data_IF_414638753255
#
_entry.id   IF_414638753255
#
_cell.length_a   1.000
_cell.length_b   1.000
_cell.length_c   1.000
_cell.angle_alpha   90.00
_cell.angle_beta   90.00
_cell.angle_gamma   90.00
#
_symmetry.space_group_name_H-M   'P 1'
#
loop_
_entity.id
_entity.type
_entity.pdbx_description
1 polymer ?
#
# COMPACT_ATOMS: atom_id res chain seq x y z
N UNK A 1 -11.52 6.83 -2.88
CA UNK A 1 -12.61 5.79 -2.45
C UNK A 1 -13.88 5.80 -3.70
N UNK A 2 -14.07 7.31 -3.90
CA UNK A 2 -15.28 7.54 -5.06
C UNK A 2 -14.63 6.69 -6.27
N UNK A 3 -13.72 7.40 -6.67
CA UNK A 3 -12.53 7.13 -8.01
C UNK A 3 -12.84 5.23 -8.17
N UNK A 4 -12.71 4.72 -6.93
CA UNK A 4 -12.56 2.96 -7.07
C UNK A 4 -13.94 2.69 -7.17
N UNK A 5 -14.28 3.00 -6.51
CA UNK A 5 -16.44 2.66 -6.51
C UNK A 5 -16.60 2.83 -8.25
N UNK A 6 -16.38 4.27 -8.62
CA UNK A 6 -17.02 4.49 -9.79
C UNK A 6 -16.46 3.40 -11.36
N UNK A 7 -14.96 3.17 -10.57
CA UNK A 7 -14.94 2.58 -12.00
C UNK A 7 -15.35 0.82 -11.73
N UNK A 8 -15.20 -0.10 -10.84
CA UNK A 8 -15.65 -1.18 -10.36
C UNK A 8 -16.88 -1.28 -10.59
N UNK A 9 -18.24 -0.10 -10.40
CA UNK A 9 -19.44 0.34 -10.89
C UNK A 9 -19.63 0.09 -12.40
N UNK A 10 -18.41 0.86 -12.78
CA UNK A 10 -18.57 1.26 -14.59
C UNK A 10 -18.13 -0.29 -15.09
N UNK A 11 -17.03 -1.41 -15.02
CA UNK A 11 -16.39 -2.17 -15.61
C UNK A 11 -16.84 -3.33 -15.19
N UNK A 12 -16.82 -3.73 -13.45
CA UNK A 12 -16.85 -5.03 -13.03
C UNK A 12 -18.61 -5.66 -12.92
N UNK A 13 -18.53 -7.22 -13.32
CA UNK A 13 -19.24 -7.76 -13.60
C UNK A 13 -19.16 -9.03 -12.54
N UNK A 14 -20.68 -9.81 -12.33
CA UNK A 14 -19.99 -11.06 -11.74
C UNK A 14 -19.24 -11.98 -12.68
N UNK A 15 -18.44 -12.45 -11.76
CA UNK A 15 -17.58 -13.69 -13.02
C UNK A 15 -15.96 -12.65 -13.46
N UNK A 16 -16.19 -11.07 -13.16
CA UNK A 16 -15.05 -10.51 -13.36
C UNK A 16 -13.50 -10.63 -12.69
N UNK A 17 -12.67 -11.04 -13.46
CA UNK A 17 -11.17 -11.07 -12.90
C UNK A 17 -10.63 -9.93 -13.40
N UNK A 18 -9.69 -9.60 -12.24
CA UNK A 18 -9.15 -8.15 -11.74
C UNK A 18 -7.81 -8.58 -12.14
N UNK A 19 -6.51 -9.00 -12.63
CA UNK A 19 -5.10 -8.95 -12.38
C UNK A 19 -4.69 -8.08 -12.03
N UNK A 20 -4.10 -8.05 -11.26
CA UNK A 20 -2.91 -6.73 -11.07
C UNK A 20 -1.68 -7.21 -10.06
N UNK A 21 -0.14 -6.44 -9.92
CA UNK A 21 0.48 -6.69 -9.34
C UNK A 21 0.17 -7.11 -7.84
N UNK A 22 -0.22 -6.23 -6.87
CA UNK A 22 -1.31 -6.65 -6.14
C UNK A 22 -2.28 -6.22 -5.08
N UNK A 23 -2.92 -6.18 -4.46
CA UNK A 23 -3.92 -5.82 -4.08
C UNK A 23 -3.89 -4.57 -2.96
N UNK A 24 -4.98 -3.72 -2.86
CA UNK A 24 -5.13 -2.97 -1.84
C UNK A 24 -6.30 -3.12 -1.48
N UNK A 25 -6.19 -2.85 -0.05
CA UNK A 25 -7.58 -3.47 0.87
C UNK A 25 -8.93 -2.86 0.55
N UNK A 26 -9.10 -1.61 0.06
CA UNK A 26 -10.06 -1.04 -0.50
C UNK A 26 -10.58 -1.22 -1.76
N UNK A 27 -9.30 -1.48 -2.56
CA UNK A 27 -9.84 -2.15 -4.01
C UNK A 27 -10.33 -3.48 -3.77
N UNK A 28 -9.89 -4.11 -3.56
CA UNK A 28 -10.33 -5.30 -3.43
C UNK A 28 -11.89 -5.52 -3.11
N UNK A 29 -12.43 -4.94 -1.71
CA UNK A 29 -13.68 -4.83 -1.35
C UNK A 29 -14.44 -3.91 -2.15
N UNK A 30 -14.25 -3.08 -3.17
CA UNK A 30 -15.06 -2.54 -4.31
C UNK A 30 -14.99 -3.42 -5.19
N UNK A 31 -14.10 -4.19 -5.52
CA UNK A 31 -14.44 -5.15 -6.62
C UNK A 31 -14.85 -6.27 -6.76
N UNK A 32 -15.13 -7.14 -5.06
CA UNK A 32 -15.73 -8.01 -4.45
C UNK A 32 -17.04 -7.02 -4.50
N UNK A 33 -17.39 -6.30 -4.28
CA UNK A 33 -18.98 -6.08 -3.84
C UNK A 33 -19.81 -5.70 -5.17
N UNK A 34 -19.09 -5.99 -6.48
CA UNK A 34 -19.67 -6.08 -7.70
C UNK A 34 -19.66 -7.00 -8.42
N UNK A 35 -19.04 -8.31 -7.06
CA UNK A 35 -19.37 -9.58 -7.61
C UNK A 35 -17.94 -9.93 -8.32
N UNK A 36 -16.77 -9.23 -8.81
CA UNK A 36 -15.62 -9.87 -9.56
C UNK A 36 -14.67 -10.73 -8.03
N UNK A 37 -13.56 -10.76 -9.27
CA UNK A 37 -12.18 -11.46 -8.10
C UNK A 37 -10.84 -10.28 -8.45
N UNK A 38 -10.25 -10.52 -7.97
CA UNK A 38 -8.71 -10.44 -7.76
C UNK A 38 -7.66 -11.75 -7.94
N UNK A 39 -6.80 -11.49 -8.82
CA UNK A 39 -5.99 -12.19 -9.42
C UNK A 39 -4.66 -11.33 -9.06
N UNK A 40 -3.57 -11.72 -7.83
CA UNK A 40 -2.42 -11.25 -7.72
C UNK A 40 -1.62 -12.07 -8.07
N UNK A 41 -0.85 -10.84 -8.94
CA UNK A 41 -0.05 -10.96 -9.70
C UNK A 41 1.68 -10.82 -9.50
N UNK A 42 1.81 -10.61 -8.55
CA UNK A 42 3.21 -10.17 -8.16
C UNK A 42 4.23 -11.30 -8.50
N UNK A 43 5.81 -10.53 -9.18
CA UNK A 43 6.76 -11.08 -9.26
C UNK A 43 7.12 -11.76 -7.99
N UNK A 44 7.85 -12.97 -8.02
CA UNK A 44 8.18 -13.21 -7.04
C UNK A 44 9.08 -12.82 -6.08
N UNK A 45 10.13 -11.98 -6.14
CA UNK A 45 10.90 -11.23 -5.45
C UNK A 45 10.34 -10.70 -4.36
N UNK A 46 8.78 -9.79 -4.89
CA UNK A 46 8.02 -8.86 -4.11
C UNK A 46 7.48 -9.60 -2.94
N UNK A 47 7.75 -10.96 -2.84
CA UNK A 47 7.35 -11.62 -1.95
C UNK A 47 8.64 -12.05 -0.82
N UNK A 48 10.03 -11.75 -1.05
CA UNK A 48 11.48 -12.07 -0.23
C UNK A 48 11.31 -11.14 0.27
N UNK A 49 11.38 -10.66 1.41
CA UNK A 49 11.46 -9.60 2.46
C UNK A 49 12.79 -8.88 2.17
N UNK A 50 14.15 -10.19 2.20
CA UNK A 50 15.50 -9.71 2.15
C UNK A 50 16.13 -9.10 1.25
N UNK A 51 15.21 -9.78 -0.21
CA UNK A 51 15.73 -9.45 -1.04
C UNK A 51 15.85 -8.00 -1.53
N UNK A 52 17.28 -7.82 -1.80
CA UNK A 52 17.59 -6.13 -2.51
C UNK A 52 17.06 -6.38 -3.94
N UNK A 53 16.18 -6.63 -4.21
CA UNK A 53 15.61 -6.48 -5.58
C UNK A 53 15.11 -4.78 -5.76
N UNK A 54 15.33 -4.10 -6.86
CA UNK A 54 14.82 -2.82 -6.83
C UNK A 54 13.47 -2.52 -7.04
N UNK A 55 12.76 -3.55 -8.16
CA UNK A 55 11.47 -3.33 -8.38
C UNK A 55 10.39 -4.59 -7.66
N UNK A 56 9.75 -4.57 -6.84
CA UNK A 56 9.73 -5.60 -6.04
C UNK A 56 8.09 -5.28 -6.68
N UNK A 57 7.40 -4.52 -6.74
CA UNK A 57 6.03 -4.15 -7.15
C UNK A 57 5.50 -4.48 -8.57
N UNK A 58 6.82 -5.02 -9.47
CA UNK A 58 6.86 -5.49 -10.66
C UNK A 58 5.67 -6.61 -10.69
N UNK A 59 4.58 -6.85 -11.71
CA UNK A 59 3.79 -7.67 -12.32
C UNK A 59 4.64 -8.80 -12.84
N UNK A 60 4.20 -10.13 -12.76
CA UNK A 60 4.88 -11.19 -13.45
C UNK A 60 3.83 -11.60 -14.48
N UNK A 61 4.79 -10.94 -16.00
CA UNK A 61 4.13 -11.13 -17.01
C UNK A 61 4.08 -12.02 -17.14
N UNK A 62 4.47 -13.41 -17.48
CA UNK A 62 3.37 -14.70 -17.99
C UNK A 62 2.86 -15.48 -16.91
N UNK A 63 2.84 -15.25 -15.89
CA UNK A 63 1.71 -15.16 -14.93
C UNK A 63 0.47 -14.35 -15.77
N UNK A 64 0.67 -12.75 -15.84
CA UNK A 64 -0.69 -11.97 -16.44
C UNK A 64 -1.16 -12.96 -17.82
N UNK A 65 -0.15 -13.29 -18.52
CA UNK A 65 -0.64 -13.60 -20.17
C UNK A 65 -1.12 -14.97 -19.74
N UNK A 66 -0.57 -15.99 -18.82
CA UNK A 66 -1.53 -17.30 -18.38
C UNK A 66 -2.90 -16.94 -17.67
N UNK A 67 -2.96 -16.36 -16.75
CA UNK A 67 -4.07 -15.78 -16.41
C UNK A 67 -5.30 -15.00 -17.04
N UNK A 68 -4.68 -14.70 -18.56
CA UNK A 68 -5.53 -13.82 -19.46
C UNK A 68 -6.30 -15.24 -20.57
N UNK A 69 -4.90 -15.82 -20.56
CA UNK A 69 -5.67 -17.32 -21.87
C UNK A 69 -6.56 -17.99 -20.65
N UNK A 70 -6.33 -18.22 -19.58
CA UNK A 70 -7.41 -19.41 -18.92
C UNK A 70 -8.46 -19.14 -18.49
N UNK A 71 -8.61 -17.47 -18.08
CA UNK A 71 -10.19 -17.18 -17.58
C UNK A 71 -11.05 -16.33 -19.15
N UNK A 72 -10.20 -15.67 -19.86
CA UNK A 72 -10.73 -15.64 -21.49
C UNK A 72 -10.55 -13.74 -20.79
N UNK A 73 -10.33 -13.16 -22.23
CA UNK A 73 -9.89 -11.94 -22.10
C UNK A 73 -11.43 -10.84 -21.24
N UNK A 74 -12.25 -11.64 -22.20
CA UNK A 74 -13.95 -11.15 -22.33
C UNK A 74 -14.23 -11.13 -20.62
N UNK A 75 -13.54 -11.88 -20.23
CA UNK A 75 -13.72 -11.79 -18.34
C UNK A 75 -13.27 -11.05 -17.26
N UNK A 76 -12.02 -10.15 -18.54
CA UNK A 76 -10.92 -9.28 -17.66
C UNK A 76 -11.49 -7.61 -18.32
N UNK A 77 -11.98 -7.32 -17.38
CA UNK A 77 -12.01 -5.78 -17.72
C UNK A 77 -11.15 -4.65 -17.90
N UNK A 78 -10.41 -4.72 -16.87
CA UNK A 78 -8.88 -4.17 -17.15
C UNK A 78 -7.96 -4.74 -16.14
N UNK A 79 -6.53 -4.72 -16.59
CA UNK A 79 -5.50 -4.65 -15.72
C UNK A 79 -5.07 -4.03 -15.00
N UNK A 80 -4.79 -3.89 -13.74
CA UNK A 80 -4.53 -2.77 -12.71
C UNK A 80 -3.01 -3.07 -12.30
N UNK A 81 -2.39 -1.90 -12.27
CA UNK A 81 -1.13 -1.29 -11.65
C UNK A 81 -1.20 -0.52 -10.74
N UNK A 82 -0.77 -1.00 -9.52
CA UNK A 82 -0.90 -0.18 -7.96
C UNK A 82 0.47 0.38 -8.55
N UNK A 83 1.06 2.02 -8.23
CA UNK A 83 2.29 2.72 -8.30
C UNK A 83 2.57 2.79 -6.75
N UNK A 84 3.68 1.97 -6.06
CA UNK A 84 4.04 1.79 -5.40
C UNK A 84 3.44 0.94 -4.29
N UNK A 85 3.45 -0.20 -4.30
CA UNK A 85 2.83 -1.51 -3.93
C UNK A 85 2.41 -1.25 -2.20
N UNK A 86 1.56 -0.68 -2.08
CA UNK A 86 1.60 -0.51 -0.53
C UNK A 86 1.75 -1.44 0.36
N UNK A 87 1.04 -2.48 0.46
CA UNK A 87 0.99 -4.09 1.23
C UNK A 87 2.48 -4.55 1.30
N UNK A 88 2.95 -4.63 0.59
CA UNK A 88 4.14 -5.42 0.63
C UNK A 88 5.53 -4.52 0.67
N UNK A 89 5.58 -3.38 1.62
CA UNK A 89 6.18 -2.28 1.53
C UNK A 89 6.51 -0.92 1.19
N UNK A 90 5.84 -1.09 0.58
CA UNK A 90 5.52 0.47 -0.66
C UNK A 90 6.72 0.27 -2.02
N UNK A 91 6.69 -1.15 -2.56
CA UNK A 91 7.84 -1.46 -3.53
C UNK A 91 7.41 -0.85 -4.77
N UNK A 92 8.46 0.36 -5.26
CA UNK A 92 8.02 0.52 -6.47
C UNK A 92 7.99 -0.87 -7.44
N UNK A 93 7.04 -1.07 -8.90
CA UNK A 93 7.27 -1.27 -10.79
C UNK A 93 8.55 -0.30 -11.22
N UNK A 94 8.92 -0.95 -12.05
CA UNK A 94 9.74 -0.37 -13.38
C UNK A 94 8.51 -0.15 -14.81
N UNK A 95 9.68 1.26 -15.51
CA UNK A 95 8.58 1.36 -16.54
C UNK A 95 8.80 0.52 -17.70
N UNK A 96 10.09 -0.60 -17.54
CA UNK A 96 10.01 -1.43 -18.10
C UNK A 96 9.02 -3.09 -17.91
N UNK A 97 8.89 -3.30 -16.92
CA UNK A 97 7.45 -3.61 -16.33
C UNK A 97 6.02 -3.54 -17.15
N UNK A 98 5.69 -2.19 -16.66
CA UNK A 98 4.43 -1.16 -17.06
C UNK A 98 4.56 -1.48 -18.79
N UNK A 99 5.73 -1.52 -19.65
CA UNK A 99 6.03 -1.72 -20.73
C UNK A 99 5.08 -3.00 -20.69
N UNK A 100 6.13 -4.21 -20.69
CA UNK A 100 5.78 -5.10 -20.98
C UNK A 100 4.14 -5.63 -20.80
N UNK A 101 3.43 -5.13 -19.28
CA UNK A 101 2.23 -5.58 -19.10
C UNK A 101 1.13 -4.54 -20.53
N UNK A 102 1.65 -3.36 -20.47
CA UNK A 102 1.12 -2.15 -21.73
C UNK A 102 0.75 -3.58 -23.01
N UNK A 103 2.23 -4.06 -23.54
CA UNK A 103 2.57 -5.00 -24.67
C UNK A 103 0.97 -6.47 -24.47
N UNK A 104 1.16 -6.58 -23.08
CA UNK A 104 0.07 -7.95 -23.24
C UNK A 104 -1.24 -7.44 -23.23
N UNK A 105 -1.73 -6.14 -22.45
CA UNK A 105 -2.70 -5.82 -22.83
C UNK A 105 -3.38 -5.30 -24.08
N UNK A 106 -2.54 -4.96 -24.80
CA UNK A 106 -2.72 -4.20 -26.13
C UNK A 106 -2.62 -5.74 -27.14
N UNK A 107 -2.19 -7.22 -26.79
CA UNK A 107 -2.60 -7.66 -27.18
C UNK A 107 -4.03 -8.81 -27.61
N UNK A 108 -4.33 -8.77 -25.80
CA UNK A 108 -5.71 -8.92 -25.67
C UNK A 108 -6.69 -7.69 -25.98
N UNK A 109 -6.33 -6.60 -26.28
CA UNK A 109 -7.55 -5.83 -26.07
C UNK A 109 -8.37 -5.22 -24.75
N UNK A 110 -7.11 -5.19 -23.48
CA UNK A 110 -7.35 -4.85 -22.04
C UNK A 110 -7.08 -3.87 -22.10
N UNK A 111 -8.08 -3.06 -21.27
CA UNK A 111 -7.42 -1.62 -20.59
C UNK A 111 -6.52 -2.04 -19.74
N UNK A 112 -5.56 -0.88 -19.58
CA UNK A 112 -4.90 -1.04 -18.33
C UNK A 112 -4.97 0.48 -17.41
N UNK A 113 -5.42 0.75 -16.06
CA UNK A 113 -5.78 1.20 -15.08
C UNK A 113 -4.43 1.67 -13.99
N UNK A 114 -4.29 2.73 -13.73
CA UNK A 114 -2.85 2.62 -12.95
C UNK A 114 -3.79 3.77 -11.68
N UNK A 115 -3.16 2.71 -10.53
CA UNK A 115 -3.13 3.87 -8.98
C UNK A 115 -2.15 4.13 -9.36
N UNK A 116 -2.09 6.18 -9.23
CA UNK A 116 -1.55 6.71 -9.13
C UNK A 116 -1.07 7.02 -7.88
N UNK A 117 -2.01 6.64 -6.63
CA UNK A 117 -2.07 7.02 -5.42
C UNK A 117 -0.51 7.19 -5.08
N UNK A 118 0.43 6.68 -5.15
CA UNK A 118 1.88 7.38 -4.65
C UNK A 118 2.97 7.46 -6.45
N UNK A 119 2.22 7.71 -6.97
CA UNK A 119 3.00 8.23 -8.35
C UNK A 119 3.97 8.53 -8.43
N UNK A 120 4.12 9.81 -7.68
CA UNK A 120 5.63 10.77 -7.43
C UNK A 120 6.62 9.80 -7.07
N UNK A 121 6.48 9.31 -5.55
CA UNK A 121 7.12 8.60 -5.48
C UNK A 121 7.86 6.91 -6.04
N UNK A 122 6.77 6.10 -6.55
CA UNK A 122 7.29 5.82 -7.30
C UNK A 122 8.90 6.22 -8.74
N UNK A 123 7.96 7.44 -9.47
CA UNK A 123 8.92 8.02 -10.27
C UNK A 123 10.33 8.42 -9.75
N UNK A 124 9.87 8.49 -8.56
CA UNK A 124 11.69 8.99 -7.76
C UNK A 124 12.19 7.74 -7.38
N UNK A 125 12.00 7.09 -7.22
CA UNK A 125 12.86 5.48 -7.18
C UNK A 125 12.86 4.62 -8.54
N UNK A 126 12.12 5.21 -9.58
CA UNK A 126 12.37 4.60 -10.94
C UNK A 126 13.66 5.77 -11.53
N UNK A 127 13.79 6.76 -11.37
CA UNK A 127 15.04 8.29 -11.43
C UNK A 127 16.39 7.34 -10.55
N UNK A 128 16.07 7.01 -9.33
CA UNK A 128 17.43 6.87 -8.89
C UNK A 128 17.87 5.11 -9.24
N UNK A 129 16.59 4.04 -9.83
CA UNK A 129 17.12 2.73 -9.78
C UNK A 129 16.64 2.18 -11.56
N UNK A 130 16.71 3.14 -12.24
CA UNK A 130 16.07 2.34 -13.44
C UNK A 130 17.36 3.34 -14.52
N UNK A 131 18.45 2.54 -14.92
CA UNK A 131 19.36 3.27 -16.00
C UNK A 131 18.40 4.05 -17.19
N UNK A 132 18.24 3.86 -17.54
CA UNK A 132 17.37 4.82 -18.69
C UNK A 132 16.84 6.08 -17.77
N UNK A 133 16.79 6.40 -17.11
CA UNK A 133 15.48 7.43 -16.00
C UNK A 133 16.60 8.18 -15.58
N UNK A 134 17.78 8.08 -15.18
CA UNK A 134 18.88 8.55 -14.12
C UNK A 134 18.48 10.53 -14.49
N UNK A 135 18.19 10.48 -15.83
CA UNK A 135 19.00 12.19 -16.41
C UNK A 135 16.98 12.60 -16.56
N UNK A 136 16.41 12.00 -16.53
CA UNK A 136 14.99 12.49 -17.02
C UNK A 136 14.69 13.41 -15.19
N UNK A 137 13.58 14.10 -15.54
CA UNK A 137 13.23 15.27 -14.45
C UNK A 137 11.71 13.72 -13.99
N UNK A 138 11.04 14.45 -12.83
CA UNK A 138 9.79 13.56 -12.22
C UNK A 138 8.73 13.57 -13.24
N UNK A 139 8.48 14.87 -13.95
CA UNK A 139 7.27 14.66 -14.56
C UNK A 139 7.83 14.27 -16.12
N UNK A 140 8.67 13.60 -16.47
CA UNK A 140 9.01 12.90 -17.58
C UNK A 140 8.76 11.76 -17.32
N UNK A 141 9.18 11.60 -16.34
CA UNK A 141 9.02 9.82 -15.79
C UNK A 141 7.36 9.67 -15.70
N UNK A 142 6.96 10.71 -15.08
CA UNK A 142 4.94 10.48 -14.51
C UNK A 142 4.42 10.44 -15.94
N UNK A 143 4.87 11.34 -16.67
CA UNK A 143 4.38 11.06 -18.31
C UNK A 143 4.74 10.00 -18.96
N UNK A 144 5.97 9.71 -18.73
CA UNK A 144 5.97 8.01 -19.42
C UNK A 144 4.86 6.77 -18.73
N UNK A 145 5.10 7.23 -17.56
CA UNK A 145 4.01 6.10 -16.28
C UNK A 145 3.30 6.13 -17.49
N UNK A 146 2.45 7.50 -17.29
CA UNK A 146 1.03 7.57 -17.74
C UNK A 146 0.41 7.26 -19.17
N UNK A 147 1.37 7.86 -19.89
CA UNK A 147 1.25 7.26 -21.44
C UNK A 147 1.13 5.53 -21.36
N UNK A 148 1.34 5.37 -20.96
CA UNK A 148 0.98 3.48 -20.62
C UNK A 148 -0.58 2.92 -20.25
N UNK A 149 -1.06 4.01 -19.87
CA UNK A 149 -2.18 3.63 -18.91
C UNK A 149 -3.42 4.62 -19.67
N UNK A 150 -4.76 3.52 -19.94
CA UNK A 150 -5.67 4.08 -20.24
C UNK A 150 -6.87 4.86 -19.40
N UNK A 151 -6.57 4.70 -18.23
CA UNK A 151 -7.10 5.18 -17.34
C UNK A 151 -5.99 5.30 -16.00
N UNK A 152 -5.69 6.72 -15.10
CA UNK A 152 -4.76 6.60 -14.42
C UNK A 152 -6.35 7.14 -13.06
N UNK A 153 -6.33 6.61 -12.05
CA UNK A 153 -6.79 6.98 -10.80
C UNK A 153 -5.88 7.27 -9.15
N UNK A 154 -6.36 8.27 -8.47
CA UNK A 154 -5.50 8.68 -7.46
C UNK A 154 -6.68 9.16 -6.11
N UNK A 155 -5.71 8.97 -5.11
CA UNK A 155 -5.88 9.64 -4.05
C UNK A 155 -5.02 11.07 -3.63
N UNK A 156 -6.19 11.85 -3.96
CA UNK A 156 -5.80 13.26 -3.43
C UNK A 156 -4.47 13.49 -1.86
N UNK A 157 -4.75 12.99 -1.19
CA UNK A 157 -4.29 12.78 0.34
C UNK A 157 -3.02 11.80 0.43
N UNK A 158 -2.60 11.32 -1.22
CA UNK A 158 -1.13 10.90 -0.69
C UNK A 158 -0.34 11.51 -2.28
N UNK A 159 -1.40 11.51 -3.20
CA UNK A 159 -0.62 12.45 -4.44
C UNK A 159 0.06 13.77 -4.43
N UNK A 160 -1.15 14.81 -3.88
CA UNK A 160 -1.34 16.39 -3.60
C UNK A 160 -1.22 16.46 -2.13
N UNK A 161 -1.48 15.72 -1.26
CA UNK A 161 -1.43 15.67 0.22
C UNK A 161 -2.59 16.86 0.39
N UNK A 162 -3.93 17.02 -0.87
CA UNK A 162 -5.16 17.31 -0.03
C UNK A 162 -6.18 16.45 -0.08
N UNK A 163 -7.70 17.09 0.27
CA UNK A 163 -8.44 15.61 0.26
C UNK A 163 -9.08 15.28 -1.21
N UNK A 164 -9.58 14.48 -1.41
CA UNK A 164 -10.05 13.97 -2.58
C UNK A 164 -9.28 13.00 -3.02
N UNK A 165 -9.77 12.92 -4.79
CA UNK A 165 -8.98 12.45 -5.81
C UNK A 165 -9.70 12.58 -7.17
N UNK A 166 -9.03 11.79 -8.25
CA UNK A 166 -9.52 11.92 -9.36
C UNK A 166 -9.37 10.86 -10.09
N UNK A 167 -10.16 10.90 -11.15
CA UNK A 167 -9.57 9.99 -12.73
C UNK A 167 -9.61 10.50 -13.52
N UNK A 168 -8.56 10.68 -14.41
CA UNK A 168 -8.15 10.24 -15.48
C UNK A 168 -7.93 10.37 -16.79
N UNK A 169 -8.38 9.65 -18.07
CA UNK A 169 -8.17 9.69 -19.27
C UNK A 169 -8.02 10.50 -20.55
N UNK A 170 -7.12 9.86 -21.26
CA UNK A 170 -7.24 10.79 -21.97
C UNK A 170 -8.41 10.01 -23.55
N UNK A 171 -8.37 9.05 -23.59
CA UNK A 171 -10.49 8.34 -24.32
C UNK A 171 -11.11 8.83 -23.63
N UNK A 172 -12.14 9.24 -24.98
CA UNK A 172 -13.31 10.10 -24.74
C UNK A 172 -14.69 9.11 -25.21
N UNK A 173 -14.32 8.53 -24.95
CA UNK A 173 -15.38 7.17 -24.61
C UNK A 173 -15.27 6.85 -23.56
N UNK A 174 -14.27 6.33 -22.92
CA UNK A 174 -14.05 6.26 -21.08
C UNK A 174 -14.29 7.06 -20.51
N UNK A 175 -14.06 8.72 -20.78
CA UNK A 175 -14.81 10.04 -20.04
C UNK A 175 -16.64 9.29 -20.26
N UNK A 176 -16.99 9.07 -21.26
CA UNK A 176 -18.75 9.23 -21.39
C UNK A 176 -18.89 8.35 -20.78
N UNK A 177 -18.33 6.85 -20.44
CA UNK A 177 -18.70 5.96 -19.60
C UNK A 177 -18.83 6.38 -18.09
N UNK A 178 -17.78 6.72 -17.68
CA UNK A 178 -17.50 7.29 -16.58
C UNK A 178 -17.87 8.54 -16.31
N UNK A 179 -18.39 9.63 -16.61
CA UNK A 179 -18.95 10.49 -16.57
C UNK A 179 -20.81 10.68 -16.03
N UNK A 180 -21.76 10.04 -16.17
CA UNK A 180 -23.03 10.09 -15.65
C UNK A 180 -22.95 9.35 -14.33
N UNK A 181 -21.80 8.69 -13.67
CA UNK A 181 -21.78 7.95 -12.70
C UNK A 181 -21.33 9.04 -11.62
N UNK A 182 -20.46 10.18 -12.14
CA UNK A 182 -20.20 11.09 -10.94
C UNK A 182 -20.93 11.59 -10.07
N UNK A 183 -22.25 12.44 -10.82
CA UNK A 183 -23.33 13.18 -10.19
C UNK A 183 -24.21 11.85 -9.16
N UNK A 184 -24.15 11.29 -9.77
CA UNK A 184 -24.49 9.64 -8.35
C UNK A 184 -23.82 9.52 -7.39
N UNK A 185 -22.48 9.42 -7.21
CA UNK A 185 -21.72 9.06 -6.38
C UNK A 185 -21.03 10.65 -5.68
N UNK A 186 -20.98 11.55 -5.91
CA UNK A 186 -19.46 12.36 -6.12
C UNK A 186 -20.48 13.74 -5.64
N UNK A 187 -21.03 13.56 -6.71
CA UNK A 187 -22.16 15.07 -7.01
C UNK A 187 -21.80 15.81 -8.16
N UNK A 188 -22.83 17.02 -8.44
CA UNK A 188 -23.07 17.74 -9.97
C UNK A 188 -21.66 17.92 -10.37
N UNK A 189 -21.34 18.14 -11.86
CA UNK A 189 -19.99 18.68 -12.42
C UNK A 189 -19.96 20.30 -12.07
N UNK A 190 -21.18 20.76 -11.87
CA UNK A 190 -20.62 22.55 -11.87
C UNK A 190 -20.73 23.02 -10.47
N UNK A 191 -21.65 22.16 -9.34
CA UNK A 191 -21.53 22.84 -8.04
C UNK A 191 -22.24 22.05 -7.01
N UNK A 192 -21.28 20.52 -7.39
CA UNK A 192 -21.16 19.60 -6.12
C UNK A 192 -20.21 18.86 -5.77
N UNK A 193 -19.93 17.98 -4.91
CA UNK A 193 -19.19 17.23 -4.89
C UNK A 193 -17.75 17.84 -3.87
N UNK A 194 -16.45 17.82 -4.45
CA UNK A 194 -15.39 18.44 -4.04
C UNK A 194 -15.62 20.49 -3.47
N UNK A 195 -15.45 20.69 -2.65
CA UNK A 195 -14.99 21.80 -2.57
C UNK A 195 -14.04 22.33 -3.07
N UNK A 196 -14.43 23.69 -3.91
CA UNK A 196 -13.61 24.46 -4.67
C UNK A 196 -11.63 24.57 -4.17
N UNK A 197 -12.20 24.91 -2.91
CA UNK A 197 -10.72 25.07 -1.47
C UNK A 197 -9.53 24.04 -1.77
N UNK A 198 -10.91 22.55 -1.79
CA UNK A 198 -10.07 21.31 -2.19
C UNK A 198 -9.21 20.93 -3.54
N UNK A 199 -10.17 21.67 -4.23
CA UNK A 199 -9.73 21.49 -5.75
C UNK A 199 -8.18 22.30 -5.75
N UNK A 200 -8.16 24.02 -5.31
CA UNK A 200 -7.23 24.52 -5.68
C UNK A 200 -5.80 23.79 -4.75
N UNK A 201 -5.81 23.36 -3.30
CA UNK A 201 -5.31 22.49 -2.76
C UNK A 201 -4.62 21.67 -3.56
N UNK A 202 -5.45 20.53 -4.17
CA UNK A 202 -5.23 19.82 -5.15
C UNK A 202 -4.45 20.00 -6.49
N UNK A 203 -4.44 20.95 -7.16
CA UNK A 203 -4.01 21.65 -7.96
C UNK A 203 -2.78 22.17 -7.42
N UNK A 204 -2.17 22.61 -6.46
CA UNK A 204 -0.78 22.78 -6.16
C UNK A 204 -0.50 22.01 -5.65
N UNK A 205 -0.88 20.81 -4.85
CA UNK A 205 -0.12 19.76 -4.42
C UNK A 205 0.33 18.82 -5.85
N UNK A 206 -0.44 18.62 -6.49
CA UNK A 206 -0.25 18.26 -7.74
C UNK A 206 1.03 18.47 -8.43
N UNK A 207 1.03 20.07 -8.39
CA UNK A 207 2.69 20.68 -9.05
C UNK A 207 3.61 20.19 -8.27
N UNK A 208 3.51 20.32 -7.41
CA UNK A 208 4.98 19.81 -6.09
C UNK A 208 4.77 18.40 -6.41
N UNK A 209 4.04 17.21 -6.83
CA UNK A 209 4.49 16.20 -6.95
C UNK A 209 6.03 16.25 -8.75
N UNK A 210 5.75 17.02 -9.26
CA UNK A 210 6.83 16.85 -10.03
C UNK A 210 8.27 18.15 -9.57
N UNK A 211 8.43 18.40 -8.04
CA UNK A 211 9.56 18.68 -7.74
C UNK A 211 9.93 17.88 -7.08
N UNK A 212 11.28 17.61 -7.13
CA UNK A 212 12.00 16.12 -6.64
C UNK A 212 12.52 16.75 -5.20
N UNK A 213 12.74 17.69 -4.86
CA UNK A 213 13.01 18.54 -3.46
C UNK A 213 11.73 17.50 -2.90
N UNK A 214 10.40 17.89 -3.11
CA UNK A 214 9.79 17.89 -2.40
C UNK A 214 9.24 16.04 -2.32
N UNK A 215 9.69 15.13 -3.49
CA UNK A 215 9.05 14.03 -3.44
C UNK A 215 9.95 13.14 -2.29
N UNK A 216 11.22 13.47 -2.42
CA UNK A 216 12.57 12.58 -2.42
C UNK A 216 12.47 12.98 -0.64
N UNK A 217 11.65 13.81 -0.20
CA UNK A 217 11.97 14.02 1.75
C UNK A 217 11.79 12.52 2.86
N UNK A 218 10.21 12.06 1.96
CA UNK A 218 9.74 10.70 2.76
C UNK A 218 10.28 9.80 2.54
N UNK A 219 10.92 9.34 1.04
CA UNK A 219 11.76 8.14 0.39
C UNK A 219 12.93 8.27 1.75
N UNK A 220 13.99 9.46 1.68
CA UNK A 220 14.84 9.70 2.11
C UNK A 220 14.96 9.13 4.10
N UNK A 221 13.98 9.93 4.89
CA UNK A 221 13.68 9.59 5.65
C UNK A 221 13.19 7.54 5.61
N UNK A 222 12.49 7.36 4.71
CA UNK A 222 12.13 6.01 5.24
C UNK A 222 13.39 5.21 4.97
N UNK A 223 14.51 5.38 4.24
CA UNK A 223 15.82 5.09 4.09
C UNK A 223 16.34 5.07 4.92
N UNK A 224 16.96 6.20 5.82
CA UNK A 224 17.81 6.04 7.00
C UNK A 224 16.55 5.72 8.10
N UNK A 225 15.77 5.18 7.89
CA UNK A 225 14.60 4.40 9.07
C UNK A 225 14.60 2.70 8.93
N UNK A 226 15.28 2.55 7.82
CA UNK A 226 14.98 0.94 7.23
C UNK A 226 16.43 0.61 7.68
N UNK A 227 17.85 1.53 6.99
CA UNK A 227 18.78 1.74 7.31
C UNK A 227 19.31 1.17 8.91
N UNK A 228 18.72 2.26 9.61
CA UNK A 228 19.21 2.41 10.88
C UNK A 228 18.44 1.45 11.65
N UNK A 229 17.23 0.56 11.58
CA UNK A 229 16.72 -0.25 12.17
C UNK A 229 17.61 -1.77 11.63
N UNK A 230 17.53 -1.88 10.55
CA UNK A 230 18.56 -2.72 9.82
C UNK A 230 19.92 -2.65 11.03
N UNK A 231 20.59 -2.08 11.09
CA UNK A 231 21.46 -1.42 11.95
C UNK A 231 21.71 -2.31 13.30
N UNK A 232 20.32 -2.25 14.19
CA UNK A 232 20.21 -2.93 15.28
C UNK A 232 19.74 -4.30 14.79
N UNK A 233 19.86 -5.10 13.47
CA UNK A 233 19.23 -6.34 13.82
C UNK A 233 17.83 -6.26 13.21
N UNK A 234 16.90 -5.08 13.21
CA UNK A 234 15.63 -5.62 13.28
C UNK A 234 14.92 -5.70 11.84
N UNK A 235 14.00 -7.20 11.63
CA UNK A 235 14.18 -7.11 10.60
C UNK A 235 13.20 -6.76 9.39
N UNK A 236 13.94 -6.23 8.61
CA UNK A 236 13.08 -4.98 7.37
C UNK A 236 12.94 -5.51 5.87
N UNK A 237 11.83 -5.13 5.72
CA UNK A 237 11.82 -5.07 4.47
C UNK A 237 13.02 -4.44 3.46
N UNK A 238 13.47 -4.73 2.75
CA UNK A 238 14.57 -4.24 1.69
C UNK A 238 14.24 -4.41 0.14
N UNK A 239 14.66 -3.36 -0.48
CA UNK A 239 15.59 -2.15 -0.01
C UNK A 239 14.15 -1.25 0.31
N UNK A 240 14.54 -0.34 1.17
CA UNK A 240 13.48 0.67 1.22
C UNK A 240 12.68 0.85 0.08
N UNK A 241 11.19 0.92 0.80
CA UNK A 241 9.99 1.31 -0.46
C UNK A 241 9.88 2.92 -0.06
N UNK A 242 8.42 3.15 -0.52
CA UNK A 242 8.00 4.50 0.19
C UNK A 242 6.18 3.92 0.83
N UNK A 243 6.41 5.59 1.71
CA UNK A 243 4.80 5.95 2.50
C UNK A 243 5.70 5.20 3.91
N UNK A 244 6.33 4.46 3.80
CA UNK A 244 6.60 4.12 5.47
C UNK A 244 7.61 3.38 5.32
N UNK A 245 8.09 2.70 6.63
CA UNK A 245 9.30 1.59 6.71
C UNK A 245 8.15 0.24 7.21
N UNK A 246 8.87 -0.59 6.60
CA UNK A 246 8.07 -1.73 6.93
C UNK A 246 8.83 -2.91 7.94
N UNK A 247 8.22 -3.54 8.98
CA UNK A 247 9.16 -4.25 10.05
C UNK A 247 8.44 -5.62 9.56
N UNK A 248 9.42 -6.23 9.50
CA UNK A 248 9.29 -8.09 9.53
C UNK A 248 8.80 -8.40 11.06
N UNK A 249 7.57 -8.73 11.02
CA UNK A 249 6.81 -9.23 12.24
C UNK A 249 7.01 -10.23 12.61
N UNK A 250 6.32 -11.06 11.43
CA UNK A 250 6.90 -12.63 11.38
C UNK A 250 8.22 -13.49 11.88
N UNK A 251 9.14 -12.59 11.26
CA UNK A 251 10.35 -12.79 12.02
C UNK A 251 10.48 -12.53 13.26
N UNK A 252 10.45 -11.35 14.00
CA UNK A 252 10.27 -10.62 14.93
C UNK A 252 9.77 -11.16 16.01
N UNK A 253 8.57 -11.98 15.98
CA UNK A 253 7.64 -12.39 16.90
C UNK A 253 7.05 -14.15 16.40
N UNK A 254 8.34 -14.54 15.71
CA UNK A 254 8.18 -16.19 15.64
C UNK A 254 7.62 -17.07 16.64
N UNK A 255 7.79 -16.55 18.15
CA UNK A 255 6.87 -17.31 18.53
C UNK A 255 5.59 -17.48 19.02
N UNK A 256 5.08 -16.64 18.19
CA UNK A 256 3.63 -16.24 18.30
C UNK A 256 2.73 -16.91 17.19
N UNK A 257 1.74 -17.58 17.07
CA UNK A 257 0.76 -18.55 16.01
C UNK A 257 0.06 -17.38 14.92
N UNK A 258 0.48 -17.40 14.34
CA UNK A 258 -0.13 -16.67 12.64
C UNK A 258 -1.83 -15.82 12.96
N UNK A 259 -2.55 -17.13 13.23
CA UNK A 259 -3.64 -17.04 13.91
C UNK A 259 -3.98 -16.08 15.39
N UNK A 260 -3.07 -15.81 16.01
CA UNK A 260 -2.52 -14.61 17.15
C UNK A 260 -2.46 -13.28 16.60
N UNK A 261 -1.99 -13.03 15.30
CA UNK A 261 -1.45 -11.80 14.47
C UNK A 261 -0.19 -11.35 15.05
N UNK A 262 0.49 -11.81 14.64
CA UNK A 262 1.95 -11.34 15.47
C UNK A 262 1.92 -9.50 15.03
N UNK A 263 1.45 -8.97 13.65
CA UNK A 263 2.18 -7.60 13.38
C UNK A 263 1.27 -6.91 13.95
N UNK A 264 0.05 -7.30 14.49
CA UNK A 264 -0.71 -7.21 15.70
C UNK A 264 -0.47 -6.88 16.49
N UNK A 265 -0.19 -7.75 17.55
CA UNK A 265 0.98 -7.69 18.67
C UNK A 265 2.23 -6.65 18.63
N UNK A 266 3.04 -6.67 18.07
CA UNK A 266 3.86 -5.88 17.42
C UNK A 266 3.66 -4.34 17.20
N UNK A 267 2.36 -3.67 16.60
CA UNK A 267 2.20 -3.01 16.26
C UNK A 267 1.46 -2.24 17.90
N UNK A 268 0.95 -3.30 18.67
CA UNK A 268 -0.25 -2.98 19.88
C UNK A 268 1.35 -2.82 21.24
N UNK A 269 2.23 -3.57 21.09
CA UNK A 269 3.70 -3.79 21.96
C UNK A 269 4.30 -2.26 21.83
N UNK A 270 4.83 -1.71 20.41
CA UNK A 270 5.44 -0.58 20.22
C UNK A 270 4.33 1.16 21.01
N UNK A 271 3.42 0.64 20.45
CA UNK A 271 2.38 1.39 20.66
C UNK A 271 2.57 1.54 21.80
N UNK A 272 2.08 1.06 23.10
CA UNK A 272 2.39 0.65 24.24
C UNK A 272 3.37 1.28 25.52
N UNK A 273 4.62 0.93 24.61
CA UNK A 273 5.92 1.50 24.87
C UNK A 273 6.42 2.50 24.81
N UNK A 274 5.66 3.29 23.94
CA UNK A 274 6.32 4.63 23.05
C UNK A 274 5.16 5.71 22.72
N UNK A 275 3.85 5.35 22.34
CA UNK A 275 2.87 6.33 21.72
C UNK A 275 3.00 5.51 20.62
N UNK A 276 3.92 5.70 19.82
CA UNK A 276 4.47 5.05 18.35
C UNK A 276 3.04 3.94 17.50
N UNK A 277 2.28 5.14 16.56
CA UNK A 277 1.19 4.23 15.81
C UNK A 277 1.44 3.39 15.06
N UNK A 278 1.89 2.32 14.87
CA UNK A 278 2.55 0.99 13.66
C UNK A 278 1.10 0.95 13.00
N UNK A 279 0.68 0.53 11.78
CA UNK A 279 -0.01 -0.08 10.96
C UNK A 279 0.57 -1.51 10.61
N UNK A 280 -0.61 -2.55 11.18
CA UNK A 280 -0.61 -4.12 10.83
C UNK A 280 -0.82 -4.09 9.28
N UNK A 281 -0.33 -5.01 8.72
CA UNK A 281 0.15 -5.07 7.66
C UNK A 281 -0.17 -7.07 7.48
N UNK A 282 -0.92 -7.91 7.72
CA UNK A 282 -0.86 -9.34 7.70
C UNK A 282 -2.39 -10.15 7.69
N UNK A 283 -2.54 -11.13 8.63
CA UNK A 283 -3.44 -11.74 8.55
C UNK A 283 -4.72 -11.08 9.44
N UNK A 284 -4.52 -10.05 10.24
CA UNK A 284 -5.32 -9.44 10.75
C UNK A 284 -6.17 -8.53 9.53
N UNK A 285 -5.40 -7.95 8.59
CA UNK A 285 -6.07 -7.35 7.73
C UNK A 285 -6.86 -8.35 6.67
N UNK A 286 -6.90 -9.67 6.47
CA UNK A 286 -7.42 -10.81 6.18
C UNK A 286 -9.02 -10.76 6.18
N UNK A 287 -9.77 -11.08 5.43
CA UNK A 287 -10.94 -11.90 5.64
C UNK A 287 -10.85 -13.04 6.22
N UNK A 288 -11.89 -13.70 7.13
CA UNK A 288 -11.86 -15.32 7.04
C UNK A 288 -12.81 -15.62 5.78
N UNK A 289 -12.33 -16.72 5.59
CA UNK A 289 -13.07 -17.71 4.37
C UNK A 289 -14.39 -17.75 4.85
N UNK A 290 -15.27 -18.61 3.35
CA UNK A 290 -16.64 -18.46 3.33
C UNK A 290 -16.87 -19.61 4.37
N UNK A 291 -15.99 -20.74 4.77
CA UNK A 291 -16.46 -21.82 6.17
C UNK A 291 -15.80 -21.27 7.58
N UNK A 292 -15.18 -20.08 7.37
CA UNK A 292 -14.74 -18.89 8.95
C UNK A 292 -13.34 -19.36 9.17
N UNK A 293 -12.86 -19.82 8.30
CA UNK A 293 -11.66 -20.08 8.72
C UNK A 293 -10.55 -19.04 8.59
N UNK A 294 -9.45 -18.80 9.39
CA UNK A 294 -8.37 -17.65 9.42
C UNK A 294 -7.62 -17.80 7.73
N UNK A 295 -7.83 -16.89 7.10
CA UNK A 295 -6.70 -16.62 5.89
C UNK A 295 -5.86 -16.06 6.03
N UNK A 296 -4.31 -16.82 6.25
CA UNK A 296 -2.87 -16.57 6.41
C UNK A 296 -2.81 -15.68 5.47
N UNK A 297 -2.06 -14.30 6.10
CA UNK A 297 -1.14 -13.81 5.07
C UNK A 297 0.08 -14.20 4.70
N UNK A 298 0.17 -14.15 3.07
CA UNK A 298 1.52 -14.43 3.06
C UNK A 298 2.98 -13.48 3.86
N UNK A 299 3.15 -12.36 4.63
CA UNK A 299 3.48 -11.67 5.34
C UNK A 299 2.67 -11.16 6.51
N UNK A 300 3.37 -10.96 7.57
CA UNK A 300 3.25 -10.25 8.90
C UNK A 300 4.60 -8.86 8.63
N UNK A 301 3.52 -7.78 8.51
CA UNK A 301 4.40 -6.78 8.31
C UNK A 301 3.83 -5.12 8.85
N UNK A 302 4.88 -4.49 9.99
CA UNK A 302 4.18 -3.48 10.72
C UNK A 302 4.72 -2.35 10.12
N UNK A 303 3.50 -1.61 9.27
CA UNK A 303 4.24 -0.46 8.85
C UNK A 303 4.16 1.02 9.49
N UNK A 304 5.47 1.40 9.50
CA UNK A 304 5.71 3.02 10.25
C UNK A 304 5.57 3.91 9.46
N UNK A 305 4.41 4.72 9.13
CA UNK A 305 4.27 5.90 8.01
C UNK A 305 5.17 6.87 8.10
N UNK A 306 5.53 7.20 6.77
CA UNK A 306 6.28 8.54 6.88
C UNK A 306 5.83 9.45 6.16
N UNK A 307 4.53 10.30 6.49
CA UNK A 307 4.63 11.13 5.33
C UNK A 307 5.20 12.15 5.32
N UNK A 308 5.04 13.07 4.09
CA UNK A 308 5.71 13.94 3.62
C UNK A 308 5.87 15.26 4.15
N UNK A 309 6.77 15.67 5.23
CA UNK A 309 6.58 16.71 5.88
C UNK A 309 6.24 16.87 7.07
N UNK A 310 6.01 15.86 7.91
CA UNK A 310 5.07 15.73 9.00
C UNK A 310 6.33 15.55 10.31
N UNK A 311 7.21 14.54 9.66
CA UNK A 311 8.34 14.56 10.54
C UNK A 311 9.48 15.09 10.69
N UNK A 312 10.06 15.38 11.71
CA UNK A 312 11.67 15.41 12.06
C UNK A 312 12.65 14.40 12.48
N UNK A 313 14.03 14.53 11.99
CA UNK A 313 14.78 13.55 12.24
C UNK A 313 14.94 12.79 13.40
N UNK A 314 14.45 13.90 14.49
CA UNK A 314 14.81 13.43 15.91
C UNK A 314 13.59 12.38 15.91
N UNK A 315 12.45 12.61 15.54
CA UNK A 315 11.16 12.15 15.41
C UNK A 315 11.52 10.81 14.99
N UNK A 316 11.80 10.79 14.07
CA UNK A 316 12.46 9.32 13.28
C UNK A 316 13.61 8.55 13.76
N UNK A 317 14.66 9.13 14.79
CA UNK A 317 15.82 8.86 15.76
C UNK A 317 14.88 8.03 16.87
N UNK A 318 13.99 8.98 17.24
CA UNK A 318 12.97 8.27 18.45
C UNK A 318 11.89 7.19 17.96
N UNK A 319 11.94 6.75 16.78
CA UNK A 319 11.21 5.64 16.72
C UNK A 319 12.33 4.41 16.58
N UNK A 320 13.77 4.75 15.75
CA UNK A 320 14.77 3.39 15.75
C UNK A 320 14.92 3.07 17.44
N UNK A 321 15.57 4.25 18.17
CA UNK A 321 15.48 4.10 19.30
C UNK A 321 14.59 2.83 20.73
N UNK A 322 12.89 3.35 20.37
CA UNK A 322 11.68 2.35 20.58
C UNK A 322 11.78 1.04 20.30
N UNK A 323 11.99 1.05 18.62
CA UNK A 323 12.13 -0.36 18.26
C UNK A 323 12.97 -1.13 18.33
N UNK A 324 14.16 -0.98 18.30
CA UNK A 324 15.44 -1.30 18.87
C UNK A 324 15.31 -2.19 20.30
N UNK A 325 14.61 -0.78 20.92
CA UNK A 325 14.73 -1.55 22.38
C UNK A 325 13.36 -2.78 22.18
N UNK A 326 12.68 -2.34 21.84
CA UNK A 326 11.31 -3.26 21.76
C UNK A 326 12.29 -5.10 20.71
N UNK A 327 12.76 -4.88 20.00
CA UNK A 327 13.45 -5.88 19.66
C UNK A 327 14.17 -6.67 20.28
N UNK A 328 15.22 -5.58 21.68
CA UNK A 328 15.62 -6.71 22.31
C UNK A 328 14.72 -7.31 23.11
N UNK A 329 13.88 -7.11 23.66
CA UNK A 329 12.84 -7.26 24.67
C UNK A 329 11.17 -8.08 23.82
N UNK A 330 11.68 -8.58 22.37
CA UNK A 330 10.64 -9.21 21.87
C UNK A 330 9.55 -10.19 22.37
N UNK A 331 10.39 -11.07 22.92
CA UNK A 331 10.04 -12.33 23.56
C UNK A 331 9.47 -12.14 24.74
N UNK A 332 8.94 -10.71 25.18
CA UNK A 332 7.55 -10.48 25.93
C UNK A 332 6.55 -10.31 25.43
N UNK A 333 6.76 -10.05 24.11
CA UNK A 333 5.59 -10.34 23.22
C UNK A 333 4.77 -10.98 23.07
N UNK A 334 3.51 -11.06 23.02
CA UNK A 334 2.53 -12.59 22.87
C UNK A 334 1.08 -11.60 22.06
N UNK A 335 0.85 -12.94 21.46
CA UNK A 335 -0.20 -13.29 20.95
C UNK A 335 -1.52 -11.97 21.09
N UNK A 336 -2.47 -12.04 20.39
CA UNK A 336 -3.84 -11.24 20.61
C UNK A 336 -5.33 -11.93 20.01
N UNK A 337 -6.45 -12.22 20.57
CA UNK A 337 -7.29 -12.72 20.29
C UNK A 337 -9.05 -11.71 19.73
N UNK A 338 -9.59 -11.74 18.74
CA UNK A 338 -10.56 -11.18 18.88
C UNK A 338 -11.99 -11.02 20.33
N UNK A 339 -12.11 -10.42 20.81
CA UNK A 339 -13.27 -10.00 21.44
C UNK A 339 -14.72 -9.78 20.57
N UNK A 340 -14.47 -8.83 19.47
CA UNK A 340 -15.19 -8.63 18.70
C UNK A 340 -15.00 -8.18 17.10
N UNK A 341 -15.41 -9.00 16.60
CA UNK A 341 -15.09 -9.44 15.20
C UNK A 341 -16.68 -8.91 14.37
N UNK A 342 -16.74 -7.92 13.40
CA UNK A 342 -17.31 -7.65 12.12
C UNK A 342 -17.20 -8.40 10.68
N UNK A 343 -18.20 -8.83 9.88
CA UNK A 343 -18.44 -9.28 9.49
C UNK A 343 -18.02 -9.25 8.11
N UNK A 344 -17.34 -7.89 8.26
CA UNK A 344 -16.46 -6.93 7.10
C UNK A 344 -15.73 -6.05 7.54
N UNK A 345 -14.37 -5.65 7.51
CA UNK A 345 -13.36 -4.83 7.38
C UNK A 345 -13.18 -4.95 8.74
N UNK A 346 -12.62 -6.18 9.41
CA UNK A 346 -12.73 -6.47 10.88
C UNK A 346 -11.55 -5.80 11.09
N UNK A 347 -10.29 -5.52 10.16
CA UNK A 347 -9.36 -4.54 10.73
C UNK A 347 -9.52 -3.26 11.21
N UNK A 348 -10.43 -2.36 10.71
CA UNK A 348 -10.88 -1.19 10.97
C UNK A 348 -11.65 -1.36 12.42
N UNK A 349 -12.26 -2.41 12.64
CA UNK A 349 -13.37 -2.06 13.26
C UNK A 349 -13.60 -3.33 14.23
N UNK A 350 -12.88 -4.20 14.26
CA UNK A 350 -12.44 -5.89 15.20
C UNK A 350 -12.36 -4.70 16.37
N UNK A 351 -12.26 -5.70 17.58
CA UNK A 351 -11.61 -5.75 18.95
C UNK A 351 -11.02 -6.71 19.50
N UNK A 352 -9.77 -6.14 20.05
CA UNK A 352 -8.69 -7.26 20.44
C UNK A 352 -8.70 -7.28 21.64
N UNK A 353 -8.06 -8.78 22.16
CA UNK A 353 -7.34 -8.35 23.43
C UNK A 353 -6.18 -8.91 23.99
N UNK A 354 -4.77 -9.04 24.24
CA UNK A 354 -3.94 -9.75 24.48
C UNK A 354 -4.70 -11.04 25.08
N UNK A 355 -3.89 -12.46 24.59
CA UNK A 355 -3.83 -13.63 24.80
C UNK A 355 -3.49 -14.16 26.51
N UNK A 356 -2.72 -13.06 26.94
CA UNK A 356 -2.19 -13.19 28.24
C UNK A 356 -1.82 -11.99 29.12
N UNK A 357 -1.28 -11.90 30.15
CA UNK A 357 -0.60 -10.71 30.93
C UNK A 357 0.64 -10.33 30.53
N UNK A 358 1.14 -10.37 29.03
CA UNK A 358 2.27 -9.87 28.32
C UNK A 358 2.10 -7.94 28.15
N UNK A 359 1.12 -7.80 27.97
CA UNK A 359 1.46 -6.15 28.44
C UNK A 359 1.93 -5.52 29.48
N UNK A 360 1.40 -5.98 30.69
CA UNK A 360 1.66 -5.61 31.98
C UNK A 360 3.23 -6.37 32.48
N UNK A 361 3.75 -7.11 31.42
CA UNK A 361 5.01 -7.86 31.97
C UNK A 361 6.36 -6.77 31.08
N UNK A 362 5.43 -6.95 29.55
CA UNK A 362 6.24 -5.89 28.91
C UNK A 362 6.68 -4.55 29.66
N UNK A 363 5.52 -3.40 29.86
CA UNK A 363 5.48 -2.01 30.86
C UNK A 363 6.15 -2.29 32.10
N UNK A 364 6.29 -3.30 32.50
CA UNK A 364 7.43 -3.29 33.55
C UNK A 364 8.58 -3.37 33.61
N UNK A 365 8.89 -4.40 32.62
CA UNK A 365 10.57 -3.97 32.16
C UNK A 365 10.93 -2.84 31.23
N UNK A 366 9.84 -2.15 30.77
CA UNK A 366 10.09 -0.82 30.38
C UNK A 366 9.94 0.32 31.10
N UNK A 367 9.71 0.15 32.41
CA UNK A 367 9.71 1.32 33.45
C UNK A 367 10.87 0.88 34.67
N UNK A 368 11.24 -0.53 34.51
CA UNK A 368 13.01 -0.80 34.90
C UNK A 368 13.44 -0.41 34.12
N UNK A 369 13.80 -0.20 33.11
CA UNK A 369 14.66 0.48 31.85
C UNK A 369 14.67 2.01 31.76
N UNK A 370 13.61 2.13 31.87
CA UNK A 370 13.55 3.90 31.56
C UNK A 370 13.28 4.63 32.69
N UNK A 371 12.75 4.11 33.43
CA UNK A 371 11.61 4.82 34.51
C UNK A 371 10.67 5.19 34.44
N UNK A 372 9.54 6.00 35.03
CA UNK A 372 8.46 6.13 35.15
C UNK A 372 7.80 7.61 33.54
N UNK A 373 8.98 8.40 33.53
CA UNK A 373 9.14 9.21 32.53
C UNK A 373 8.86 8.65 31.32
N UNK A 374 7.41 8.45 30.16
CA UNK A 374 7.62 8.42 29.25
C UNK A 374 7.72 9.32 27.72
#
# INVERSE_FOLDING_TARGET
RAAENILCHAYIRKGSLIPMNYHFTTTMAHITQYGGKVAELLYDEGFNVDSDYPFKGNMHIEKLEETIKTHGAENIPFIRVEASTNLIGGQPFSIQNLREVRAIADKYNIRVVLDASLLGENAYLIHLREEEFKDYSLGEIIKAMTDLADIVYFSARKLSSSRGGGICTNNHEIYRELEPLIPLYEGFLTYGGISVREIEAMAVGLYETLDETMIRQSPDFIAYLVNALDAHGVPMVKPAGVLGAHVNAMEICRHIPQNEYPAGALAAALFLISGIRGMERGTLSNQRDEDGNETLADMELVRLAVPRRVFTLSQIKYVVDRMAWLYENRELIGGLRFVYEPPVLRFFMGGLEPVSDWPQKLMAKFKADFGESL
#
